data_IF_526606910730
#
_entry.id   IF_526606910730
#
_cell.length_a   1.000
_cell.length_b   1.000
_cell.length_c   1.000
_cell.angle_alpha   90.00
_cell.angle_beta   90.00
_cell.angle_gamma   90.00
#
_symmetry.space_group_name_H-M   'P 1'
#
loop_
_entity.id
_entity.type
_entity.pdbx_description
1 polymer ?
#
# COMPACT_ATOMS: atom_id res chain seq x y z
N UNK A 1 14.95 -11.34 10.43
CA UNK A 1 15.90 -11.31 9.28
C UNK A 1 15.88 -11.84 8.06
N UNK A 2 15.92 -11.50 6.87
CA UNK A 2 15.41 -12.38 5.62
C UNK A 2 14.32 -11.83 5.05
N UNK A 3 14.11 -10.95 4.72
CA UNK A 3 12.57 -10.33 4.59
C UNK A 3 12.85 -9.22 3.75
N UNK A 4 12.80 -8.63 2.63
CA UNK A 4 13.00 -8.01 1.56
C UNK A 4 11.87 -5.92 1.58
N UNK A 5 11.92 -5.35 1.77
CA UNK A 5 10.96 -4.31 2.10
C UNK A 5 10.94 -3.48 0.94
N UNK A 6 9.88 -2.99 0.20
CA UNK A 6 9.63 -2.05 -0.50
C UNK A 6 8.45 -1.55 -0.29
N UNK A 7 9.22 0.06 0.22
CA UNK A 7 7.78 1.23 0.77
C UNK A 7 7.41 1.96 -0.14
N UNK A 8 6.21 1.99 -0.55
CA UNK A 8 5.52 2.63 -1.52
C UNK A 8 5.25 4.11 -0.16
N UNK A 9 5.90 5.43 -1.00
CA UNK A 9 6.02 6.51 -0.41
C UNK A 9 5.13 7.89 -1.19
N UNK A 10 4.21 8.58 -0.91
CA UNK A 10 4.09 9.71 -1.45
C UNK A 10 3.34 10.88 -0.63
N UNK A 11 3.26 11.99 -0.86
CA UNK A 11 2.96 13.91 -0.12
C UNK A 11 2.03 13.30 0.23
N UNK A 12 1.64 13.89 1.56
CA UNK A 12 0.76 13.67 2.46
C UNK A 12 -0.78 14.22 1.75
N UNK A 13 -1.58 13.48 1.65
CA UNK A 13 -3.13 13.39 0.85
C UNK A 13 -2.82 13.52 -0.26
N UNK A 14 -1.79 12.73 -1.42
CA UNK A 14 -2.08 12.75 -2.31
C UNK A 14 -2.30 11.62 -2.61
N UNK A 15 -3.52 11.23 -2.72
CA UNK A 15 -4.05 9.56 -2.88
C UNK A 15 -3.56 8.93 -4.60
N UNK A 16 -3.96 10.07 -5.33
CA UNK A 16 -3.28 9.21 -6.73
C UNK A 16 -1.77 8.74 -6.66
N UNK A 17 -0.94 10.00 -6.15
CA UNK A 17 0.36 9.15 -6.53
C UNK A 17 0.52 7.96 -5.28
N UNK A 18 -0.19 8.39 -4.06
CA UNK A 18 0.09 6.49 -3.53
C UNK A 18 -0.25 5.55 -4.31
N UNK A 19 -1.31 5.64 -4.96
CA UNK A 19 -2.16 4.78 -5.70
C UNK A 19 -0.75 4.35 -6.55
N UNK A 20 -0.30 5.05 -7.52
CA UNK A 20 0.47 4.95 -8.22
C UNK A 20 1.91 4.41 -7.83
N UNK A 21 2.50 4.82 -6.41
CA UNK A 21 3.64 4.17 -5.55
C UNK A 21 3.40 2.42 -5.28
N UNK A 22 2.13 2.40 -5.09
CA UNK A 22 1.88 1.08 -4.86
C UNK A 22 1.68 -0.05 -6.36
N UNK A 23 1.10 0.70 -7.44
CA UNK A 23 1.70 -0.12 -8.50
C UNK A 23 2.68 -0.47 -8.79
N UNK A 24 3.50 0.76 -8.86
CA UNK A 24 4.85 1.09 -9.63
C UNK A 24 5.73 -0.16 -8.55
N UNK A 25 5.65 -0.50 -7.25
CA UNK A 25 6.46 -0.79 -6.08
C UNK A 25 6.25 -2.83 -6.62
N UNK A 26 4.42 -2.79 -7.13
CA UNK A 26 4.19 -4.29 -7.44
C UNK A 26 4.44 -4.49 -8.87
N UNK A 27 5.32 -4.09 -9.48
CA UNK A 27 5.89 -4.52 -10.73
C UNK A 27 6.71 -5.45 -10.61
N UNK A 28 7.62 -5.25 -9.14
CA UNK A 28 7.98 -6.63 -8.52
C UNK A 28 6.47 -7.40 -8.21
N UNK A 29 7.16 -8.60 -8.00
CA UNK A 29 6.26 -9.68 -7.21
C UNK A 29 6.89 -9.41 -5.49
N UNK A 30 6.10 -9.50 -5.02
CA UNK A 30 5.53 -9.58 -3.33
C UNK A 30 5.03 -10.54 -2.87
N UNK A 31 5.45 -11.04 -1.91
CA UNK A 31 4.57 -12.12 -0.76
C UNK A 31 3.76 -11.20 0.09
N UNK A 32 3.47 -10.55 0.32
CA UNK A 32 2.51 -9.07 0.65
C UNK A 32 2.39 -8.01 0.47
N UNK A 33 1.42 -7.26 1.05
CA UNK A 33 1.38 -6.05 1.22
C UNK A 33 0.22 -5.80 2.48
N UNK A 34 1.36 -4.90 3.27
CA UNK A 34 0.68 -4.16 4.54
C UNK A 34 0.69 -2.65 4.11
N UNK A 35 -0.69 -2.52 4.47
CA UNK A 35 -1.48 -0.74 4.40
C UNK A 35 -2.03 -0.43 5.61
N UNK A 36 -1.74 0.72 6.12
CA UNK A 36 -2.55 1.44 6.96
C UNK A 36 -3.80 2.21 6.33
N UNK A 37 -4.91 1.75 7.30
CA UNK A 37 -6.33 2.61 6.90
C UNK A 37 -6.13 3.93 7.05
N UNK A 38 -5.48 4.49 8.31
CA UNK A 38 -5.67 6.02 8.50
C UNK A 38 -4.38 6.16 9.20
N UNK A 39 -3.57 7.11 8.97
CA UNK A 39 -2.28 7.96 9.62
C UNK A 39 -2.59 8.51 11.18
N UNK A 40 -2.59 7.42 12.07
CA UNK A 40 -2.89 7.98 13.37
C UNK A 40 -1.80 9.39 13.60
N UNK A 41 -0.99 9.49 12.99
CA UNK A 41 -0.10 11.07 13.01
C UNK A 41 -0.84 12.06 12.41
N UNK A 42 -1.27 11.68 10.96
CA UNK A 42 -1.71 12.61 9.83
C UNK A 42 -3.23 12.66 10.32
N UNK A 43 -4.23 11.52 10.26
CA UNK A 43 -5.49 11.76 9.97
C UNK A 43 -5.78 11.10 8.73
N UNK A 44 -4.43 11.35 7.36
CA UNK A 44 -4.76 10.67 6.42
C UNK A 44 -5.48 9.45 6.16
N UNK A 45 -6.77 9.14 5.54
CA UNK A 45 -7.05 8.06 5.35
C UNK A 45 -7.23 7.53 3.76
N UNK A 46 -6.15 6.42 4.04
CA UNK A 46 -5.35 5.96 2.11
C UNK A 46 -6.16 5.38 1.66
N UNK A 47 -6.16 5.21 0.28
CA UNK A 47 -7.21 4.94 -0.29
C UNK A 47 -7.26 3.42 -0.84
N UNK A 48 -7.69 2.81 0.56
CA UNK A 48 -7.26 1.04 0.56
C UNK A 48 -7.78 0.54 -0.49
N UNK A 49 -9.22 0.60 -0.85
CA UNK A 49 -9.87 0.00 -1.85
C UNK A 49 -9.12 -0.01 -2.78
N UNK A 50 -8.49 1.03 -3.51
CA UNK A 50 -7.65 0.86 -4.62
C UNK A 50 -6.25 -0.71 -4.61
N UNK A 51 -6.02 0.29 -3.43
CA UNK A 51 -4.23 -1.02 -3.09
C UNK A 51 -4.99 -2.17 -3.10
N UNK A 52 -6.28 -2.58 -2.36
CA UNK A 52 -6.41 -4.09 -2.37
C UNK A 52 -6.94 -4.10 -4.07
N UNK A 53 -7.23 -3.65 -4.99
CA UNK A 53 -7.50 -3.55 -5.88
C UNK A 53 -6.14 -4.48 -6.74
N UNK A 54 -5.36 -3.28 -6.95
CA UNK A 54 -3.76 -4.28 -7.32
C UNK A 54 -3.92 -5.01 -6.92
N UNK A 55 -3.47 -5.39 -5.28
CA UNK A 55 -3.12 -6.40 -4.88
C UNK A 55 -3.72 -7.74 -5.53
N UNK A 56 -5.18 -7.77 -5.50
CA UNK A 56 -6.03 -8.70 -6.28
C UNK A 56 -5.53 -9.15 -7.62
N UNK A 57 -5.35 -8.24 -8.41
CA UNK A 57 -5.33 -8.50 -9.99
C UNK A 57 -3.77 -9.05 -10.01
N UNK A 58 -2.75 -8.29 -9.16
CA UNK A 58 -1.52 -9.41 -9.41
C UNK A 58 -1.58 -10.57 -7.91
N UNK A 59 -2.22 -11.14 -7.21
CA UNK A 59 -2.67 -12.33 -6.75
C UNK A 59 -1.87 -12.12 -5.54
N UNK A 60 -1.54 -10.96 -4.83
CA UNK A 60 -0.83 -10.36 -3.97
C UNK A 60 -1.35 -10.30 -2.20
N UNK A 61 -1.50 -11.01 -1.28
CA UNK A 61 -2.17 -10.80 -0.49
C UNK A 61 -2.28 -9.86 0.23
N UNK A 62 -3.18 -9.24 0.57
CA UNK A 62 -3.38 -7.37 1.20
C UNK A 62 -3.70 -7.65 2.75
N UNK A 63 -3.10 -7.34 3.23
CA UNK A 63 -3.10 -6.77 5.32
C UNK A 63 -3.50 -5.13 5.29
N UNK A 64 -4.59 -5.32 5.78
CA UNK A 64 -4.95 -3.81 6.18
C UNK A 64 -4.82 -3.59 7.71
N UNK A 65 -3.82 -2.72 8.44
CA UNK A 65 -4.23 -2.36 10.01
C UNK A 65 -4.94 -1.08 9.79
N UNK A 66 -5.60 -1.47 10.48
CA UNK A 66 -7.36 -1.13 11.11
C UNK A 66 -7.32 -0.38 12.39
N UNK A 67 -5.86 0.02 13.21
CA UNK A 67 -5.91 -0.18 14.60
C UNK A 67 -6.02 1.42 15.04
#
# INVERSE_FOLDING_TARGET
PGVEIAVADAPLFDREEMVRQFAQALETPADAVICTHVSNVFGCRLPVERIAALCRERGVPFVLDAS
#
